data_IF_067199433253
#
_entry.id   IF_067199433253
#
_cell.length_a   1.000
_cell.length_b   1.000
_cell.length_c   1.000
_cell.angle_alpha   90.00
_cell.angle_beta   90.00
_cell.angle_gamma   90.00
#
_symmetry.space_group_name_H-M   'P 1'
#
loop_
_entity.id
_entity.type
_entity.pdbx_description
1 polymer ?
#
# COMPACT_ATOMS: atom_id res chain seq x y z
N UNK A 1 4.33 6.26 -14.56
CA UNK A 1 5.17 7.25 -15.65
C UNK A 1 3.45 7.78 -16.00
N UNK A 2 3.62 9.21 -15.91
CA UNK A 2 2.76 10.10 -16.75
C UNK A 2 3.31 10.04 -18.53
N UNK A 3 1.96 9.51 -18.79
CA UNK A 3 1.95 10.29 -20.34
C UNK A 3 1.18 11.01 -20.75
N UNK A 4 1.43 11.69 -22.15
CA UNK A 4 1.05 12.64 -22.51
C UNK A 4 0.69 12.70 -23.91
N UNK A 5 -0.47 13.43 -24.21
CA UNK A 5 -1.11 14.02 -25.48
C UNK A 5 -0.97 14.82 -25.76
N UNK A 6 0.12 14.66 -27.19
CA UNK A 6 0.46 16.40 -28.05
C UNK A 6 -0.69 16.24 -29.30
N UNK A 7 -1.20 17.44 -29.46
CA UNK A 7 -2.24 18.00 -29.96
C UNK A 7 -2.23 18.80 -30.96
N UNK A 8 -2.29 18.74 -32.64
CA UNK A 8 -1.45 19.99 -33.38
C UNK A 8 -2.90 19.80 -34.32
N UNK A 9 -3.91 21.42 -35.04
CA UNK A 9 -4.35 20.89 -35.93
C UNK A 9 -3.89 21.30 -37.44
N UNK A 10 -4.21 21.19 -38.46
CA UNK A 10 -3.56 21.39 -40.00
C UNK A 10 -5.07 21.98 -40.55
N UNK A 11 -4.49 23.41 -41.05
CA UNK A 11 -5.97 24.26 -42.07
C UNK A 11 -5.55 23.56 -43.22
N UNK A 12 -6.61 23.71 -44.51
CA UNK A 12 -6.30 23.37 -45.74
C UNK A 12 -5.42 23.79 -46.14
N UNK A 13 -5.23 24.49 -45.98
CA UNK A 13 -3.99 25.23 -46.15
C UNK A 13 -2.47 24.63 -46.38
N UNK A 14 -2.38 24.05 -44.96
CA UNK A 14 -0.93 23.24 -44.48
C UNK A 14 -0.40 24.01 -43.39
N UNK A 15 -1.15 25.04 -42.55
CA UNK A 15 -0.94 25.81 -41.58
C UNK A 15 -0.78 24.71 -40.43
N UNK A 16 -0.09 24.83 -39.59
CA UNK A 16 -0.12 24.03 -38.52
C UNK A 16 -0.70 24.74 -37.05
N UNK A 17 -1.69 24.28 -36.25
CA UNK A 17 -1.10 25.11 -35.33
C UNK A 17 -0.35 25.17 -33.77
N UNK A 18 -0.13 25.62 -32.74
CA UNK A 18 0.48 25.69 -31.86
C UNK A 18 0.24 23.90 -31.04
N UNK A 19 1.37 23.52 -30.76
CA UNK A 19 1.24 22.67 -29.68
C UNK A 19 0.56 22.43 -28.66
N UNK A 20 -0.37 21.86 -28.54
CA UNK A 20 -1.26 21.61 -27.34
C UNK A 20 -0.82 20.38 -26.24
N UNK A 21 -0.55 20.29 -25.40
CA UNK A 21 0.34 19.36 -24.53
C UNK A 21 -1.10 18.62 -23.32
N UNK A 22 -1.66 17.52 -23.34
CA UNK A 22 -2.73 17.47 -22.06
C UNK A 22 -1.87 16.16 -21.25
N UNK A 23 -1.70 16.26 -20.26
CA UNK A 23 -1.36 15.06 -19.42
C UNK A 23 -2.29 14.17 -18.73
N UNK A 24 -1.84 12.87 -19.33
CA UNK A 24 -2.69 11.48 -18.87
C UNK A 24 -2.41 10.97 -17.23
N UNK A 25 -3.37 11.30 -17.00
CA UNK A 25 -3.65 11.14 -15.32
C UNK A 25 -3.75 9.21 -15.40
N UNK A 26 -2.57 8.73 -14.34
CA UNK A 26 -3.10 7.61 -13.91
C UNK A 26 -4.29 7.33 -12.96
N UNK A 27 -4.88 6.39 -13.00
CA UNK A 27 -6.08 6.19 -12.21
C UNK A 27 -6.07 4.77 -12.18
N UNK A 28 -4.92 3.50 -11.95
CA UNK A 28 -4.97 2.23 -12.08
C UNK A 28 -4.75 2.38 -10.69
N UNK A 29 -5.75 1.71 -9.63
CA UNK A 29 -5.33 1.29 -8.34
C UNK A 29 -3.74 -0.09 -8.33
N UNK A 30 -3.44 -0.07 -7.63
CA UNK A 30 -2.25 -1.12 -7.11
C UNK A 30 -3.15 -2.14 -6.86
N UNK A 31 -2.59 -3.33 -6.84
CA UNK A 31 -3.20 -4.31 -6.31
C UNK A 31 -2.73 -4.54 -4.97
N UNK A 32 -4.41 -5.20 -4.12
CA UNK A 32 -3.66 -5.42 -3.00
C UNK A 32 -2.33 -6.03 -2.03
N UNK A 33 -1.95 -5.31 -1.26
CA UNK A 33 -0.62 -5.69 -0.59
C UNK A 33 -1.22 -7.45 0.12
N UNK A 34 -0.34 -8.44 -0.16
CA UNK A 34 0.30 -9.85 0.63
C UNK A 34 0.41 -9.23 1.38
N UNK A 35 0.63 -9.99 2.97
CA UNK A 35 0.78 -9.57 4.41
C UNK A 35 1.13 -11.31 5.19
N UNK A 36 2.45 -11.29 4.96
CA UNK A 36 2.66 -12.75 6.06
C UNK A 36 2.01 -12.73 7.41
N UNK A 37 2.07 -14.27 8.09
CA UNK A 37 1.04 -14.64 9.28
C UNK A 37 1.70 -13.83 9.95
N UNK A 38 0.53 -12.53 11.40
CA UNK A 38 0.96 -12.34 12.04
C UNK A 38 0.37 -12.58 13.61
N UNK A 39 1.17 -12.59 14.43
CA UNK A 39 1.13 -13.28 15.64
C UNK A 39 1.18 -12.32 16.87
N UNK A 40 0.56 -13.08 17.85
CA UNK A 40 0.78 -11.68 18.78
C UNK A 40 1.72 -11.47 19.75
N UNK A 41 3.10 -12.05 19.07
CA UNK A 41 4.18 -11.82 19.49
C UNK A 41 4.95 -11.24 18.31
N UNK A 42 4.09 -10.63 17.09
CA UNK A 42 4.77 -10.44 16.39
C UNK A 42 5.44 -8.62 16.86
N UNK A 43 6.47 -8.76 16.10
CA UNK A 43 7.26 -6.89 16.19
C UNK A 43 6.89 -5.96 15.33
N UNK A 44 6.64 -7.20 13.82
CA UNK A 44 6.94 -6.10 12.81
C UNK A 44 5.42 -6.67 11.67
N UNK A 45 4.69 -6.19 10.84
CA UNK A 45 4.32 -6.64 9.51
C UNK A 45 5.18 -6.45 8.54
N UNK A 46 5.25 -7.64 7.74
CA UNK A 46 5.92 -7.76 6.72
C UNK A 46 5.28 -8.34 5.66
N UNK A 47 5.33 -8.10 3.90
CA UNK A 47 4.69 -8.35 2.96
C UNK A 47 4.96 -8.26 1.60
N UNK A 48 4.36 -8.60 0.60
CA UNK A 48 4.66 -7.73 -0.85
C UNK A 48 3.54 -6.26 -1.14
N UNK A 49 3.79 -5.68 -1.91
CA UNK A 49 3.26 -4.85 -2.67
C UNK A 49 3.72 -4.34 -4.37
N UNK A 50 3.29 -3.53 -4.76
CA UNK A 50 3.90 -2.78 -5.56
C UNK A 50 4.99 -1.72 -5.52
N UNK A 51 5.98 -2.11 -5.99
CA UNK A 51 7.44 -1.03 -6.10
C UNK A 51 7.01 0.51 -5.63
N UNK A 52 7.59 0.26 -4.66
CA UNK A 52 7.75 1.83 -4.24
C UNK A 52 6.55 3.10 -4.00
N UNK A 53 5.53 1.75 -3.89
CA UNK A 53 4.13 2.44 -3.59
C UNK A 53 4.38 2.32 -1.85
N UNK A 54 3.32 3.14 -1.08
CA UNK A 54 2.92 3.53 0.14
C UNK A 54 2.13 2.65 0.31
N UNK A 55 2.85 1.41 1.98
CA UNK A 55 1.74 0.16 2.91
C UNK A 55 1.35 1.20 3.83
N UNK A 56 -0.11 0.91 3.73
CA UNK A 56 -0.76 2.02 4.81
C UNK A 56 -0.77 0.42 5.77
N UNK A 57 -0.40 0.07 7.03
CA UNK A 57 -1.03 -1.06 7.94
C UNK A 57 -2.15 0.21 8.93
N UNK A 58 -3.38 -0.24 8.99
CA UNK A 58 -4.20 0.15 10.15
C UNK A 58 -4.52 -0.83 11.23
N UNK A 59 -4.18 -0.27 12.27
CA UNK A 59 -4.28 -1.29 13.82
C UNK A 59 -6.01 -1.63 14.34
N UNK A 60 -6.04 -2.52 15.41
CA UNK A 60 -7.09 -2.85 15.72
C UNK A 60 -7.86 -1.85 16.52
N UNK A 61 -6.61 -0.60 17.28
CA UNK A 61 -7.02 0.71 17.36
C UNK A 61 -7.86 1.65 17.08
N UNK A 62 -7.00 2.09 15.83
CA UNK A 62 -7.38 2.89 14.47
C UNK A 62 -5.90 3.36 14.45
N UNK A 63 -4.98 2.63 14.94
CA UNK A 63 -3.73 3.70 14.89
C UNK A 63 -3.15 2.43 13.68
N UNK A 64 -2.32 4.40 12.82
CA UNK A 64 -2.19 3.94 11.18
C UNK A 64 -0.48 3.98 11.44
N UNK A 65 0.16 2.83 10.80
CA UNK A 65 1.71 2.88 10.19
C UNK A 65 1.74 2.86 8.91
N UNK A 66 3.11 3.34 8.66
CA UNK A 66 3.41 3.35 6.61
C UNK A 66 4.63 2.74 7.02
N UNK A 67 5.17 2.27 5.43
CA UNK A 67 6.43 1.74 4.98
C UNK A 67 5.40 1.99 3.52
N UNK A 68 7.14 1.70 2.58
CA UNK A 68 7.01 1.68 0.98
C UNK A 68 7.55 0.54 0.77
N UNK A 69 7.09 -0.12 -0.11
CA UNK A 69 7.73 -1.11 -1.05
C UNK A 69 8.75 -1.37 -1.84
N UNK A 70 10.08 -2.04 -1.26
CA UNK A 70 11.07 -1.61 -2.24
C UNK A 70 10.97 -2.27 -3.44
N UNK A 71 12.26 -1.76 -4.36
CA UNK A 71 12.33 -1.99 -5.91
C UNK A 71 11.65 -3.44 -5.90
N UNK A 72 11.46 -4.60 -5.53
CA UNK A 72 11.28 -5.73 -4.84
C UNK A 72 9.74 -5.96 -5.05
N UNK A 73 9.02 -5.11 -4.29
CA UNK A 73 7.92 -4.72 -3.64
C UNK A 73 7.69 -5.80 -2.65
N UNK A 74 8.98 -5.79 -1.60
CA UNK A 74 8.70 -5.95 0.05
C UNK A 74 8.40 -4.82 0.71
N UNK A 75 7.71 -5.03 2.25
CA UNK A 75 7.85 -3.86 2.75
C UNK A 75 8.05 -4.97 4.09
N UNK A 76 8.19 -3.51 5.07
CA UNK A 76 8.93 -4.18 6.65
C UNK A 76 7.93 -2.66 6.99
N UNK A 77 7.12 -2.83 7.90
CA UNK A 77 6.58 -2.18 9.47
C UNK A 77 6.57 -2.66 10.55
N UNK A 78 7.55 -1.91 11.55
CA UNK A 78 7.51 -1.83 12.66
C UNK A 78 6.05 -1.80 13.72
N UNK A 79 5.81 -2.47 14.52
CA UNK A 79 4.50 -2.80 15.46
C UNK A 79 5.29 -1.56 16.33
N UNK A 80 4.42 -0.74 17.20
CA UNK A 80 4.69 -0.13 18.50
C UNK A 80 4.83 -1.10 19.59
N UNK A 81 5.87 -0.71 20.59
CA UNK A 81 6.54 -1.81 21.16
C UNK A 81 5.25 -1.56 22.80
N UNK A 82 4.73 -0.87 22.59
CA UNK A 82 3.93 -0.58 23.66
C UNK A 82 2.82 -1.23 23.14
N UNK A 83 2.26 -2.05 22.15
CA UNK A 83 0.98 -2.29 21.34
C UNK A 83 1.42 -3.63 21.82
N UNK A 84 0.45 -4.47 22.43
CA UNK A 84 -0.07 -6.00 22.92
C UNK A 84 -1.20 -6.13 21.99
N UNK A 85 -0.62 -7.22 20.96
CA UNK A 85 -1.91 -8.09 20.34
C UNK A 85 -2.21 -9.52 21.39
N UNK A 86 -3.73 -9.82 21.61
CA UNK A 86 -3.74 -11.03 21.95
C UNK A 86 -4.11 -12.22 21.34
N UNK A 87 -4.44 -12.19 19.63
CA UNK A 87 -4.69 -12.76 18.75
C UNK A 87 -6.25 -12.38 18.94
N UNK A 88 -6.83 -12.87 17.45
CA UNK A 88 -8.15 -12.95 16.55
C UNK A 88 -8.47 -11.29 16.49
N UNK A 89 -7.74 -10.16 17.11
CA UNK A 89 -7.77 -8.87 16.43
C UNK A 89 -8.12 -8.72 14.80
N UNK A 90 -8.04 -8.26 14.19
CA UNK A 90 -8.28 -8.01 12.59
C UNK A 90 -7.14 -6.75 12.30
N UNK A 91 -6.47 -6.82 11.69
CA UNK A 91 -5.30 -5.50 11.14
C UNK A 91 -5.72 -5.33 9.46
N UNK A 92 -5.69 -4.24 9.25
CA UNK A 92 -5.72 -3.92 7.52
C UNK A 92 -4.75 -3.52 7.13
N UNK A 93 -4.73 -3.66 5.71
CA UNK A 93 -3.11 -2.77 5.04
C UNK A 93 -3.91 -2.59 3.67
N UNK A 94 -3.57 -1.42 3.10
CA UNK A 94 -3.70 -1.02 1.73
C UNK A 94 -2.32 -0.71 1.44
N UNK A 95 -2.52 -0.32 -0.77
CA UNK A 95 -0.89 0.76 -0.54
C UNK A 95 -1.77 1.70 -1.93
N UNK A 96 -1.03 2.54 -1.45
CA UNK A 96 -0.68 3.63 -2.42
C UNK A 96 -0.25 3.88 -3.65
N UNK A 97 0.13 3.61 -4.39
CA UNK A 97 0.76 4.20 -5.98
C UNK A 97 1.44 5.72 -6.07
N UNK A 98 2.23 5.73 -6.52
CA UNK A 98 3.28 6.90 -6.74
C UNK A 98 2.22 8.28 -7.19
N UNK A 99 1.26 7.88 -7.64
CA UNK A 99 0.16 8.52 -8.66
C UNK A 99 -0.61 8.56 -7.40
N UNK A 100 -0.70 7.89 -6.71
CA UNK A 100 -2.16 8.43 -5.35
C UNK A 100 -3.24 7.52 -5.48
N UNK A 101 -3.34 6.44 -6.63
CA UNK A 101 -4.43 5.63 -6.74
C UNK A 101 -4.32 4.40 -5.62
N UNK A 102 -5.29 4.27 -4.75
CA UNK A 102 -5.20 3.38 -3.52
C UNK A 102 -5.87 1.98 -3.73
N UNK A 103 -4.96 1.10 -3.48
CA UNK A 103 -5.90 -0.41 -3.92
C UNK A 103 -6.63 -0.66 -2.93
N UNK A 104 -7.14 -1.85 -3.07
CA UNK A 104 -9.05 -2.73 -2.14
C UNK A 104 -7.57 -3.37 -0.85
N UNK A 105 -8.35 -3.69 0.14
CA UNK A 105 -7.92 -3.99 1.52
C UNK A 105 -7.76 -5.59 1.42
N UNK A 106 -6.89 -5.51 2.42
CA UNK A 106 -6.34 -7.25 2.79
C UNK A 106 -6.07 -7.13 4.47
N UNK A 107 -7.06 -7.56 4.97
CA UNK A 107 -7.71 -7.86 6.42
C UNK A 107 -6.75 -9.53 6.67
N UNK A 108 -6.08 -9.34 7.98
CA UNK A 108 -5.24 -10.37 8.29
C UNK A 108 -5.92 -10.47 9.68
N UNK A 109 -6.12 -11.70 10.54
CA UNK A 109 -6.69 -11.96 11.91
C UNK A 109 -5.30 -12.47 12.53
N UNK A 110 -4.84 -11.76 13.60
CA UNK A 110 -3.93 -11.79 14.52
C UNK A 110 -4.12 -13.43 14.93
N UNK A 111 -3.03 -14.17 15.07
CA UNK A 111 -3.10 -15.85 15.75
C UNK A 111 -2.49 -15.32 17.14
N UNK A 112 -3.51 -16.19 18.32
CA UNK A 112 -2.57 -16.19 19.25
C UNK A 112 -1.63 -17.48 19.49
N UNK A 113 -0.38 -16.54 19.55
CA UNK A 113 0.99 -17.85 20.29
C UNK A 113 1.42 -17.42 21.60
N UNK A 114 0.78 -16.51 22.36
CA UNK A 114 0.93 -16.48 23.51
C UNK A 114 0.89 -17.90 24.48
N UNK A 115 1.99 -18.24 25.06
CA UNK A 115 1.52 -19.86 25.73
C UNK A 115 1.15 -19.31 27.03
N UNK A 116 0.26 -20.47 27.86
CA UNK A 116 -0.07 -20.60 29.18
C UNK A 116 0.58 -20.11 30.43
N UNK A 117 0.01 -19.42 31.29
CA UNK A 117 0.61 -19.25 32.30
C UNK A 117 0.58 -20.39 32.99
N UNK A 118 2.06 -20.70 33.80
CA UNK A 118 2.78 -21.80 34.38
C UNK A 118 1.59 -21.98 35.85
N UNK A 119 1.07 -23.23 36.29
CA UNK A 119 0.72 -23.11 37.50
C UNK A 119 1.22 -22.91 38.63
N UNK A 120 1.07 -22.14 39.73
CA UNK A 120 1.52 -21.63 41.26
C UNK A 120 1.60 -23.19 42.22
#
# INVERSE_FOLDING_TARGET
>A
MEKVLKVTSTDASGNKSNETVIAVKDTTPPVAPTVSEVTSESTQVTGTGEPGSTVKVELPDGTELTGVADDQGNYVIDLPANKKFNGGESIKVTSTDPSGNKSGETVIDVKDTTPPVAPT
#
